data_IF_797377472883
#
_entry.id   IF_797377472883
#
_cell.length_a   1.000
_cell.length_b   1.000
_cell.length_c   1.000
_cell.angle_alpha   90.00
_cell.angle_beta   90.00
_cell.angle_gamma   90.00
#
_symmetry.space_group_name_H-M   'P 1'
#
loop_
_entity.id
_entity.type
_entity.pdbx_description
1 polymer ?
#
# COMPACT_ATOMS: atom_id res chain seq x y z
N UNK A 1 -42.19 58.85 -32.08
CA UNK A 1 -43.52 58.97 -31.10
C UNK A 1 -43.85 57.99 -30.19
N UNK A 2 -43.48 57.64 -29.01
CA UNK A 2 -43.11 58.77 -28.31
C UNK A 2 -43.17 57.66 -26.71
N UNK A 3 -42.26 58.12 -25.86
CA UNK A 3 -41.56 57.86 -24.67
C UNK A 3 -43.50 57.81 -23.81
N UNK A 4 -43.42 56.68 -22.73
CA UNK A 4 -43.81 57.34 -21.32
C UNK A 4 -43.27 56.12 -20.47
N UNK A 5 -42.41 56.26 -19.38
CA UNK A 5 -41.67 55.61 -17.98
C UNK A 5 -42.94 56.16 -17.04
N UNK A 6 -43.38 55.11 -16.28
CA UNK A 6 -43.60 55.62 -14.82
C UNK A 6 -42.86 54.97 -13.85
N UNK A 7 -41.92 55.41 -12.64
CA UNK A 7 -40.96 55.00 -11.72
C UNK A 7 -41.95 55.16 -10.30
N UNK A 8 -42.05 54.25 -9.42
CA UNK A 8 -42.09 54.81 -8.13
C UNK A 8 -41.80 53.14 -7.48
N UNK A 9 -40.92 53.07 -6.51
CA UNK A 9 -39.99 53.71 -5.69
C UNK A 9 -41.07 53.11 -4.35
N UNK A 10 -40.67 52.78 -3.39
CA UNK A 10 -40.59 52.28 -1.77
C UNK A 10 -39.92 51.43 -0.72
N UNK A 11 -39.21 52.32 -0.40
CA UNK A 11 -38.23 52.05 0.23
C UNK A 11 -38.66 51.63 1.69
N UNK A 12 -37.85 51.05 2.45
CA UNK A 12 -38.19 50.73 3.84
C UNK A 12 -36.76 50.68 4.34
N UNK A 13 -35.79 51.48 4.94
CA UNK A 13 -34.69 51.58 5.52
C UNK A 13 -34.90 50.90 7.00
N UNK A 14 -34.11 50.33 7.59
CA UNK A 14 -33.64 49.73 8.57
C UNK A 14 -32.31 49.55 8.68
N UNK A 15 -31.14 50.21 9.01
CA UNK A 15 -30.31 50.56 10.01
C UNK A 15 -29.83 49.37 10.30
N UNK A 16 -28.28 48.85 9.91
CA UNK A 16 -26.81 49.13 10.64
C UNK A 16 -26.75 48.71 11.91
N UNK A 17 -26.25 47.43 11.79
CA UNK A 17 -24.95 47.39 12.86
C UNK A 17 -23.72 46.87 12.27
N UNK A 18 -22.61 47.37 12.05
CA UNK A 18 -21.60 47.34 11.60
C UNK A 18 -21.01 46.44 13.43
N UNK A 19 -20.16 45.04 13.05
CA UNK A 19 -19.59 44.97 14.43
C UNK A 19 -18.08 44.26 13.81
N UNK A 20 -16.80 45.49 13.31
CA UNK A 20 -15.87 44.53 13.76
C UNK A 20 -15.10 43.99 14.75
N UNK A 21 -15.67 42.63 15.20
CA UNK A 21 -14.38 42.04 16.10
C UNK A 21 -13.30 42.46 15.38
N UNK A 22 -12.71 42.62 15.93
CA UNK A 22 -11.17 43.05 15.69
C UNK A 22 -10.73 41.62 16.72
N UNK A 23 -9.51 41.05 15.64
CA UNK A 23 -8.83 39.47 16.44
C UNK A 23 -7.72 40.63 16.82
N UNK A 24 -8.43 40.33 18.52
CA UNK A 24 -7.05 40.50 19.83
C UNK A 24 -6.96 38.96 19.42
N UNK A 25 -4.91 39.10 19.16
CA UNK A 25 -4.18 37.95 19.83
C UNK A 25 -3.87 37.95 21.13
N UNK A 26 -4.48 37.39 21.94
CA UNK A 26 -4.13 37.48 23.53
C UNK A 26 -3.06 36.29 23.35
N UNK A 27 -1.77 36.87 23.35
CA UNK A 27 -0.55 36.64 23.90
C UNK A 27 -1.16 35.62 25.82
N UNK A 28 -1.54 34.84 25.61
CA UNK A 28 -1.46 34.11 27.34
C UNK A 28 -0.11 33.07 27.29
N UNK A 29 0.68 33.90 27.70
CA UNK A 29 2.18 33.17 28.37
C UNK A 29 2.00 32.41 29.59
N UNK A 30 1.50 31.19 29.55
CA UNK A 30 1.28 30.01 30.61
C UNK A 30 2.29 29.48 30.45
N UNK A 31 3.35 29.86 31.18
CA UNK A 31 4.62 28.94 31.72
C UNK A 31 3.93 27.84 32.51
N UNK A 32 3.98 26.86 31.30
CA UNK A 32 3.42 25.50 32.38
C UNK A 32 5.10 24.87 32.80
N UNK A 33 5.29 25.65 33.57
CA UNK A 33 6.44 24.99 34.71
C UNK A 33 5.86 23.84 35.45
N UNK A 34 6.33 22.69 35.40
CA UNK A 34 6.42 21.85 36.31
C UNK A 34 5.68 21.65 37.41
N UNK A 35 5.42 19.77 36.74
CA UNK A 35 5.16 18.77 37.80
C UNK A 35 4.63 17.56 37.00
N UNK A 36 5.89 17.08 36.15
CA UNK A 36 5.88 15.84 36.19
C UNK A 36 6.02 14.71 37.55
N UNK A 37 5.38 14.28 37.84
CA UNK A 37 5.21 13.28 38.96
C UNK A 37 6.39 12.86 39.39
N UNK A 38 7.45 12.54 39.75
CA UNK A 38 8.87 12.31 40.97
C UNK A 38 8.39 10.59 40.19
N UNK A 39 9.03 9.72 38.90
CA UNK A 39 9.14 8.38 39.06
C UNK A 39 9.74 7.82 40.04
N UNK A 40 9.66 7.57 41.18
CA UNK A 40 10.29 7.02 42.54
C UNK A 40 11.28 6.14 41.91
N UNK A 41 12.61 6.39 41.93
CA UNK A 41 13.28 4.80 41.76
C UNK A 41 13.09 3.81 42.74
N UNK A 42 12.77 2.92 41.81
CA UNK A 42 12.63 1.92 42.57
C UNK A 42 14.26 1.04 43.17
N UNK A 43 14.48 1.20 44.32
CA UNK A 43 15.61 0.26 44.85
C UNK A 43 16.29 -0.58 44.51
N UNK A 44 16.98 -0.25 43.46
CA UNK A 44 17.69 -1.56 42.75
C UNK A 44 18.82 -2.16 44.15
N UNK A 45 18.48 -2.60 44.68
CA UNK A 45 19.27 -4.01 45.26
C UNK A 45 18.35 -5.28 45.78
N UNK A 46 18.91 -5.85 45.22
CA UNK A 46 18.82 -7.71 45.12
C UNK A 46 17.63 -7.86 44.08
N UNK A 47 18.13 -8.27 43.26
CA UNK A 47 18.32 -9.36 42.15
C UNK A 47 19.68 -9.83 41.23
N UNK A 48 20.27 -10.20 42.06
CA UNK A 48 21.57 -10.64 41.97
C UNK A 48 21.47 -12.21 40.99
N UNK A 49 21.65 -13.25 40.02
CA UNK A 49 22.29 -14.33 40.16
C UNK A 49 21.23 -15.47 39.09
N UNK A 50 20.90 -14.73 38.40
CA UNK A 50 20.29 -16.25 37.07
C UNK A 50 19.92 -15.51 35.67
N UNK A 51 20.74 -14.82 34.92
CA UNK A 51 20.23 -14.37 34.25
C UNK A 51 21.12 -15.45 33.18
N UNK A 52 20.67 -16.60 32.91
CA UNK A 52 21.08 -17.40 31.85
C UNK A 52 21.67 -16.82 30.47
N UNK A 53 22.47 -16.82 29.96
CA UNK A 53 23.03 -16.30 28.47
C UNK A 53 21.87 -16.78 27.88
N UNK A 54 20.93 -16.19 27.09
CA UNK A 54 19.94 -16.75 26.41
C UNK A 54 20.92 -17.13 25.11
N UNK A 55 20.64 -18.49 24.90
CA UNK A 55 21.18 -19.12 23.47
C UNK A 55 21.07 -18.22 22.33
N UNK A 56 22.57 -18.39 21.57
CA UNK A 56 22.19 -17.65 20.49
C UNK A 56 21.09 -17.87 19.62
N UNK A 57 19.99 -17.05 19.55
CA UNK A 57 19.09 -17.25 18.48
C UNK A 57 19.49 -17.67 16.89
N UNK A 58 19.96 -18.30 16.51
CA UNK A 58 19.67 -18.91 15.08
C UNK A 58 19.24 -18.42 13.53
N UNK A 59 19.56 -17.35 13.15
CA UNK A 59 18.54 -17.20 12.32
C UNK A 59 18.77 -18.05 11.25
N UNK A 60 17.91 -18.40 10.75
CA UNK A 60 18.19 -19.60 9.02
C UNK A 60 17.92 -18.55 7.95
N UNK A 61 18.53 -18.36 6.68
CA UNK A 61 18.22 -17.80 5.67
C UNK A 61 18.16 -18.74 5.28
N UNK A 62 16.73 -18.73 4.30
CA UNK A 62 16.41 -19.90 3.14
C UNK A 62 17.00 -19.59 2.29
N UNK A 63 17.29 -20.67 0.92
CA UNK A 63 17.93 -20.40 -0.24
C UNK A 63 17.29 -20.10 -0.84
N UNK A 64 17.50 -19.67 -2.17
CA UNK A 64 16.81 -19.05 -3.16
C UNK A 64 16.68 -19.99 -4.44
N UNK A 65 15.56 -20.23 -4.99
CA UNK A 65 15.10 -21.11 -6.31
C UNK A 65 14.42 -20.26 -6.73
N UNK A 66 15.21 -19.48 -8.10
CA UNK A 66 14.27 -18.75 -9.34
C UNK A 66 13.35 -19.48 -9.81
N UNK A 67 13.35 -21.07 -10.38
CA UNK A 67 12.54 -21.71 -11.00
C UNK A 67 11.33 -22.18 -10.22
N UNK A 68 11.52 -22.07 -8.91
CA UNK A 68 10.21 -22.06 -7.93
C UNK A 68 9.41 -20.54 -7.83
N UNK A 69 10.56 -19.39 -7.92
CA UNK A 69 9.94 -18.19 -7.78
C UNK A 69 8.74 -17.84 -9.36
N UNK A 70 9.26 -18.17 -10.39
CA UNK A 70 8.62 -18.56 -11.58
C UNK A 70 7.41 -19.09 -11.48
N UNK A 71 7.17 -20.41 -11.09
CA UNK A 71 6.15 -20.88 -10.76
C UNK A 71 4.92 -20.19 -9.34
N UNK A 72 5.59 -19.69 -8.26
CA UNK A 72 4.84 -19.06 -7.31
C UNK A 72 4.10 -17.74 -7.97
N UNK A 73 4.80 -16.60 -8.47
CA UNK A 73 4.02 -15.86 -9.93
C UNK A 73 2.94 -16.11 -10.22
N UNK A 74 2.90 -17.01 -11.06
CA UNK A 74 1.72 -17.58 -11.30
C UNK A 74 0.92 -18.29 -10.21
N UNK A 75 1.72 -19.43 -9.55
CA UNK A 75 0.36 -19.74 -8.82
C UNK A 75 -0.03 -19.31 -7.75
N UNK A 76 0.33 -18.33 -6.81
CA UNK A 76 0.07 -17.25 -6.08
C UNK A 76 -1.19 -16.67 -6.50
N UNK A 77 -1.06 -16.26 -8.10
CA UNK A 77 -1.74 -15.39 -8.62
C UNK A 77 -1.55 -13.91 -9.07
N UNK A 78 0.18 -13.63 -8.84
CA UNK A 78 1.02 -12.78 -8.91
C UNK A 78 0.62 -11.99 -10.12
N UNK A 79 0.57 -12.66 -11.15
CA UNK A 79 0.81 -13.24 -12.77
C UNK A 79 -0.79 -12.35 -13.40
N UNK A 80 -1.79 -12.32 -11.90
CA UNK A 80 -3.24 -11.54 -12.74
C UNK A 80 -3.26 -9.92 -12.60
N UNK A 81 -2.03 -9.47 -11.99
CA UNK A 81 -2.08 -7.94 -11.78
C UNK A 81 -0.50 -7.24 -12.04
N UNK A 82 0.37 -7.99 -12.01
CA UNK A 82 1.83 -7.83 -12.29
C UNK A 82 2.13 -8.20 -13.73
N UNK A 83 2.71 -7.36 -14.26
CA UNK A 83 3.45 -8.19 -15.38
C UNK A 83 5.16 -8.01 -15.15
N UNK A 84 5.40 -9.24 -15.78
CA UNK A 84 6.95 -9.68 -16.00
C UNK A 84 6.81 -9.97 -17.71
N UNK A 85 8.10 -9.27 -18.41
CA UNK A 85 8.60 -9.49 -19.59
C UNK A 85 6.90 -9.30 -20.40
N UNK A 86 6.06 -8.64 -20.34
CA UNK A 86 4.96 -8.25 -20.59
C UNK A 86 3.68 -9.27 -20.58
N UNK A 87 4.04 -10.09 -20.00
CA UNK A 87 3.73 -10.89 -19.50
C UNK A 87 3.02 -11.19 -18.32
N UNK A 88 1.39 -10.82 -18.09
CA UNK A 88 0.62 -10.47 -16.86
C UNK A 88 -0.58 -9.38 -16.85
N UNK A 89 -0.79 -9.43 -16.17
CA UNK A 89 -1.90 -7.91 -15.87
C UNK A 89 -0.79 -7.06 -15.90
N UNK A 90 -1.34 -5.66 -15.97
CA UNK A 90 -0.93 -4.15 -15.79
C UNK A 90 -1.78 -3.83 -14.55
N UNK A 91 -2.37 -4.13 -14.17
CA UNK A 91 -3.46 -3.45 -13.17
C UNK A 91 -2.41 -3.72 -11.67
N UNK A 92 -1.33 -3.36 -12.06
CA UNK A 92 -0.23 -3.22 -10.74
C UNK A 92 1.05 -2.74 -11.65
N UNK A 93 1.86 -2.22 -10.95
CA UNK A 93 3.51 -1.82 -11.31
C UNK A 93 3.95 -3.19 -11.82
N UNK A 94 5.03 -3.44 -12.97
CA UNK A 94 5.34 -4.64 -13.63
C UNK A 94 6.71 -4.50 -12.92
N UNK A 95 6.97 -6.10 -12.79
CA UNK A 95 8.30 -6.53 -12.02
C UNK A 95 9.38 -6.76 -13.07
N UNK A 96 9.41 -6.06 -13.97
CA UNK A 96 10.88 -6.46 -14.28
C UNK A 96 12.23 -6.36 -14.04
N UNK A 97 12.81 -7.39 -13.93
CA UNK A 97 14.30 -7.07 -13.85
C UNK A 97 15.24 -5.79 -14.11
N UNK A 98 15.59 -4.92 -13.76
CA UNK A 98 16.74 -4.05 -13.86
C UNK A 98 17.96 -4.75 -14.77
N UNK A 99 17.63 -4.25 -16.11
CA UNK A 99 18.58 -5.18 -17.17
C UNK A 99 19.75 -4.32 -16.87
N UNK A 100 20.79 -5.04 -16.56
CA UNK A 100 22.42 -4.46 -15.99
C UNK A 100 23.18 -4.85 -17.79
N UNK A 101 24.20 -3.70 -18.32
CA UNK A 101 24.63 -4.11 -19.40
C UNK A 101 25.83 -4.66 -18.83
N UNK A 102 26.27 -5.57 -20.37
CA UNK A 102 27.60 -6.78 -20.45
C UNK A 102 28.91 -5.82 -19.85
N UNK A 103 29.57 -6.32 -18.35
CA UNK A 103 30.24 -5.90 -17.48
C UNK A 103 29.81 -5.31 -16.16
N UNK A 104 28.27 -5.21 -15.79
CA UNK A 104 28.03 -4.78 -15.16
C UNK A 104 28.55 -5.51 -14.01
N UNK A 105 28.79 -5.28 -12.44
CA UNK A 105 28.53 -5.96 -11.35
C UNK A 105 27.00 -6.33 -11.11
N UNK A 106 26.71 -7.32 -11.18
CA UNK A 106 24.73 -7.79 -11.37
C UNK A 106 24.67 -7.71 -8.96
N UNK A 107 23.83 -6.92 -9.08
CA UNK A 107 23.87 -6.24 -7.61
C UNK A 107 23.37 -7.94 -6.96
N UNK A 108 23.90 -7.91 -5.96
CA UNK A 108 23.26 -8.96 -4.69
C UNK A 108 22.13 -8.61 -4.69
N UNK A 109 20.98 -9.91 -5.22
CA UNK A 109 19.30 -9.59 -4.75
C UNK A 109 19.28 -9.47 -3.38
N UNK A 110 18.41 -8.66 -2.55
CA UNK A 110 18.23 -7.95 -1.71
C UNK A 110 16.72 -8.53 -1.13
N UNK A 111 16.56 -9.38 -0.91
CA UNK A 111 14.98 -10.21 -0.30
C UNK A 111 13.91 -9.13 0.48
N UNK A 112 14.99 -8.67 1.15
CA UNK A 112 14.55 -7.61 2.57
C UNK A 112 13.72 -6.55 1.54
N UNK A 113 14.98 -5.94 0.93
CA UNK A 113 14.35 -4.56 -0.05
C UNK A 113 13.15 -5.09 -1.00
N UNK A 114 12.92 -6.30 -1.78
CA UNK A 114 11.84 -6.91 -2.43
C UNK A 114 10.12 -6.87 -1.35
N UNK A 115 10.42 -7.57 -0.28
CA UNK A 115 9.66 -7.71 0.96
C UNK A 115 9.32 -5.77 1.29
N UNK A 116 10.50 -4.66 1.76
CA UNK A 116 10.25 -3.60 1.31
C UNK A 116 9.03 -2.66 0.60
N UNK A 117 9.49 -3.13 -0.38
CA UNK A 117 8.34 -2.52 -1.65
C UNK A 117 7.43 -3.41 -1.79
N UNK A 118 7.17 -4.62 -1.27
CA UNK A 118 5.98 -5.27 -1.11
C UNK A 118 5.30 -4.57 -0.26
N UNK A 119 5.48 -4.17 0.97
CA UNK A 119 4.80 -3.40 2.30
C UNK A 119 4.32 -1.94 2.25
N UNK A 120 5.31 -1.77 0.80
CA UNK A 120 4.87 -0.34 0.58
C UNK A 120 3.25 0.02 -0.01
N UNK A 121 3.26 -1.32 -1.44
CA UNK A 121 1.94 -1.55 -2.05
C UNK A 121 1.24 -2.00 -1.42
N UNK A 122 1.53 -2.98 -0.18
CA UNK A 122 0.27 -3.75 0.71
C UNK A 122 -1.20 -3.03 0.71
N UNK A 123 -1.55 -1.89 1.40
CA UNK A 123 -3.10 -1.40 1.32
C UNK A 123 -3.49 -1.87 -0.10
N UNK A 124 -2.96 -1.20 -1.27
CA UNK A 124 -3.46 -1.27 -3.33
C UNK A 124 -3.79 -3.04 -3.19
N UNK A 125 -2.80 -3.86 -2.88
CA UNK A 125 -2.84 -4.97 -3.15
C UNK A 125 -3.65 -6.32 -2.07
N UNK A 126 -4.17 -4.99 -0.91
CA UNK A 126 -4.91 -5.90 0.12
C UNK A 126 -6.33 -5.37 -0.69
N UNK A 127 -6.58 -4.81 -0.87
CA UNK A 127 -7.93 -4.00 -1.45
C UNK A 127 -8.20 -4.86 -2.79
N UNK A 128 -6.77 -4.75 -3.86
CA UNK A 128 -6.97 -5.71 -5.06
C UNK A 128 -7.37 -7.21 -5.11
N UNK A 129 -6.98 -7.99 -4.20
CA UNK A 129 -7.14 -9.24 -3.86
C UNK A 129 -8.22 -9.60 -3.06
N UNK A 130 -9.03 -8.61 -2.49
CA UNK A 130 -10.40 -8.84 -1.86
C UNK A 130 -11.11 -8.80 -3.21
N UNK A 131 -11.17 -7.82 -4.03
CA UNK A 131 -12.15 -7.53 -5.20
C UNK A 131 -12.21 -8.97 -6.26
N UNK A 132 -10.14 -9.08 -6.77
CA UNK A 132 -10.06 -9.48 -7.97
C UNK A 132 -9.94 -11.21 -7.38
N UNK A 133 -9.35 -11.45 -6.24
CA UNK A 133 -9.30 -12.75 -6.23
C UNK A 133 -10.11 -13.44 -4.63
N UNK A 134 -11.24 -12.78 -4.37
CA UNK A 134 -11.56 -13.07 -3.13
C UNK A 134 -10.69 -13.67 -1.74
N UNK A 135 -9.30 -13.83 -2.21
CA UNK A 135 -8.87 -14.07 -0.86
C UNK A 135 -7.57 -13.23 -0.56
N UNK A 136 -7.00 -13.49 0.58
CA UNK A 136 -5.15 -12.70 0.43
C UNK A 136 -4.34 -14.14 0.15
N UNK A 137 -3.08 -13.17 -0.45
CA UNK A 137 -2.17 -13.97 -0.78
C UNK A 137 -0.91 -14.41 0.27
N UNK A 138 -1.35 -15.66 1.09
CA UNK A 138 -0.13 -16.27 1.99
C UNK A 138 1.28 -16.78 1.31
N UNK A 139 2.35 -16.23 1.64
CA UNK A 139 3.41 -16.08 1.75
C UNK A 139 4.40 -16.64 2.80
N UNK A 140 5.09 -17.53 2.76
CA UNK A 140 6.34 -18.06 3.46
C UNK A 140 7.43 -17.34 3.21
N UNK A 141 8.21 -17.07 4.29
CA UNK A 141 9.69 -16.60 4.02
C UNK A 141 10.51 -17.36 2.88
N UNK A 142 10.72 -18.79 2.18
CA UNK A 142 10.68 -19.16 1.48
C UNK A 142 10.41 -18.86 0.05
N UNK A 143 8.84 -18.32 -0.12
CA UNK A 143 7.96 -18.19 -1.33
C UNK A 143 8.68 -16.61 -1.46
N UNK A 144 9.12 -15.64 -0.64
CA UNK A 144 9.42 -14.75 -0.40
C UNK A 144 11.17 -14.31 -1.19
N UNK A 145 11.63 -15.09 -0.95
CA UNK A 145 13.21 -15.44 -1.31
C UNK A 145 12.98 -15.87 -2.51
N UNK A 146 12.06 -16.87 -3.30
CA UNK A 146 12.23 -17.31 -4.26
C UNK A 146 11.22 -16.15 -5.40
N UNK A 147 10.54 -15.59 -5.03
CA UNK A 147 9.97 -14.64 -5.63
C UNK A 147 10.85 -13.64 -5.84
N UNK A 148 11.71 -12.89 -4.53
CA UNK A 148 12.54 -12.07 -4.80
C UNK A 148 14.02 -12.03 -6.13
N UNK A 149 14.15 -13.48 -5.91
CA UNK A 149 15.45 -13.88 -6.72
C UNK A 149 14.60 -14.11 -8.10
N UNK A 150 13.39 -14.58 -8.32
CA UNK A 150 12.84 -14.26 -9.85
C UNK A 150 12.89 -12.96 -10.43
N UNK A 151 12.26 -12.27 -9.59
CA UNK A 151 11.69 -10.78 -9.77
C UNK A 151 13.28 -10.09 -10.00
N UNK A 152 14.09 -10.51 -10.07
CA UNK A 152 15.40 -10.14 -10.22
C UNK A 152 16.41 -10.41 -11.02
N UNK A 153 15.76 -12.01 -11.79
CA UNK A 153 16.49 -12.70 -12.73
C UNK A 153 16.24 -12.23 -14.03
N UNK A 154 16.84 -11.23 -14.77
CA UNK A 154 17.00 -10.78 -15.98
C UNK A 154 16.77 -12.07 -17.08
N UNK A 155 17.81 -12.89 -17.02
CA UNK A 155 17.41 -14.16 -17.74
C UNK A 155 16.44 -15.14 -17.65
N UNK A 156 16.20 -15.70 -16.66
CA UNK A 156 14.60 -16.28 -16.26
C UNK A 156 13.64 -15.37 -16.53
N UNK A 157 13.32 -14.14 -16.10
CA UNK A 157 12.44 -13.48 -16.79
C UNK A 157 12.24 -13.12 -18.52
N UNK A 158 13.48 -13.20 -18.92
CA UNK A 158 13.46 -13.05 -20.70
C UNK A 158 12.85 -14.39 -21.27
N UNK A 159 13.15 -15.39 -19.98
CA UNK A 159 12.42 -16.94 -21.11
C UNK A 159 11.02 -16.84 -20.11
N UNK A 160 9.94 -15.89 -19.90
CA UNK A 160 8.94 -16.09 -19.13
C UNK A 160 7.58 -15.71 -20.32
N UNK A 161 7.21 -16.37 -20.24
CA UNK A 161 5.89 -16.63 -21.53
C UNK A 161 4.99 -16.55 -21.03
N UNK A 162 3.76 -16.47 -22.19
CA UNK A 162 2.32 -16.59 -21.63
C UNK A 162 2.40 -18.34 -21.81
N UNK A 163 2.95 -19.31 -22.34
CA UNK A 163 3.37 -20.90 -21.94
C UNK A 163 3.29 -20.64 -20.60
N UNK A 164 3.52 -20.21 -19.69
CA UNK A 164 4.04 -20.33 -18.60
C UNK A 164 2.89 -20.09 -17.57
N UNK A 165 1.81 -19.57 -18.16
CA UNK A 165 0.35 -19.44 -17.59
C UNK A 165 -0.89 -20.14 -17.79
N UNK A 166 -1.21 -20.78 -16.76
CA UNK A 166 -2.97 -22.03 -17.33
C UNK A 166 -3.72 -21.15 -18.16
N UNK A 167 -4.03 -21.76 -19.46
CA UNK A 167 -5.14 -21.11 -20.36
C UNK A 167 -6.18 -20.11 -19.59
N UNK A 168 -7.05 -21.21 -18.46
CA UNK A 168 -7.95 -20.22 -17.80
C UNK A 168 -7.77 -18.98 -16.88
N UNK A 169 -6.32 -18.79 -16.88
CA UNK A 169 -5.61 -17.43 -16.15
C UNK A 169 -5.93 -16.46 -16.98
N UNK A 170 -5.65 -16.54 -18.36
CA UNK A 170 -5.45 -15.66 -19.60
C UNK A 170 -6.79 -14.57 -19.19
N UNK A 171 -7.85 -15.04 -19.09
CA UNK A 171 -8.91 -14.04 -19.55
C UNK A 171 -9.36 -13.30 -17.35
N UNK A 172 -8.66 -13.63 -16.76
CA UNK A 172 -8.37 -13.05 -15.32
C UNK A 172 -7.60 -12.11 -15.22
N UNK A 173 -6.21 -11.88 -16.40
CA UNK A 173 -5.23 -10.77 -16.06
C UNK A 173 -5.36 -9.35 -16.31
N UNK A 174 -5.70 -8.42 -15.28
CA UNK A 174 -6.01 -7.16 -15.03
C UNK A 174 -5.22 -6.49 -16.08
N UNK A 175 -5.78 -5.38 -16.82
CA UNK A 175 -5.44 -4.89 -17.80
C UNK A 175 -5.69 -3.19 -17.64
N UNK A 176 -6.48 -3.02 -16.74
CA UNK A 176 -6.41 -1.58 -16.49
C UNK A 176 -6.16 -1.01 -15.07
N UNK A 177 -5.45 -0.16 -14.91
CA UNK A 177 -5.04 0.80 -13.50
C UNK A 177 -6.20 0.65 -12.51
N UNK A 178 -6.89 0.53 -11.84
CA UNK A 178 -7.50 0.37 -10.77
C UNK A 178 -7.54 2.18 -10.18
N UNK A 179 -6.07 2.55 -9.75
CA UNK A 179 -5.24 3.49 -8.99
C UNK A 179 -5.33 5.21 -9.74
N UNK A 180 -6.12 4.73 -11.16
CA UNK A 180 -5.75 6.20 -12.30
C UNK A 180 -7.54 6.92 -11.87
N UNK A 181 -8.58 5.96 -11.19
CA UNK A 181 -9.45 6.38 -11.08
C UNK A 181 -9.74 7.11 -9.62
N UNK A 182 -10.15 8.20 -9.53
CA UNK A 182 -10.14 9.34 -8.48
C UNK A 182 -10.83 9.05 -7.20
N UNK A 183 -11.74 7.76 -7.40
CA UNK A 183 -12.40 7.27 -6.29
C UNK A 183 -12.14 6.45 -5.82
N UNK A 184 -10.92 5.80 -5.31
CA UNK A 184 -10.33 5.35 -4.25
C UNK A 184 -10.32 5.78 -3.11
N UNK A 185 -9.90 7.27 -2.67
CA UNK A 185 -10.02 7.68 -1.20
C UNK A 185 -11.42 7.59 -1.09
N UNK A 186 -12.60 7.65 -2.02
CA UNK A 186 -13.87 7.83 -1.16
C UNK A 186 -14.23 6.49 -1.16
N UNK A 187 -13.75 5.39 -2.05
CA UNK A 187 -14.13 4.05 -1.51
C UNK A 187 -13.49 3.46 -0.53
N UNK A 188 -12.33 3.71 0.40
CA UNK A 188 -11.93 3.53 1.34
C UNK A 188 -12.42 4.39 2.65
N UNK A 189 -13.65 5.42 2.17
CA UNK A 189 -14.38 6.29 3.11
C UNK A 189 -15.52 5.66 3.51
N UNK A 190 -16.57 5.00 2.62
CA UNK A 190 -17.62 4.43 2.28
C UNK A 190 -17.29 2.65 3.19
N UNK A 191 -15.59 2.08 3.23
CA UNK A 191 -16.30 0.40 3.46
C UNK A 191 -16.44 -0.32 2.45
N UNK A 192 -16.02 -1.48 2.63
CA UNK A 192 -16.39 -2.40 1.05
C UNK A 192 -17.61 -3.21 2.17
N UNK A 193 -18.39 -3.36 1.55
CA UNK A 193 -19.41 -3.94 1.77
C UNK A 193 -19.66 -5.27 1.82
N UNK A 194 -19.94 -5.81 2.93
CA UNK A 194 -20.15 -7.31 3.94
C UNK A 194 -20.20 -8.42 2.43
N UNK A 195 -19.18 -9.22 2.30
CA UNK A 195 -19.28 -10.28 1.57
C UNK A 195 -20.74 -11.06 1.46
N UNK A 196 -21.82 -11.01 1.93
CA UNK A 196 -22.73 -11.49 2.77
C UNK A 196 -23.94 -11.12 1.44
N UNK A 197 -23.60 -10.44 0.21
CA UNK A 197 -24.31 -10.06 -0.81
C UNK A 197 -24.45 -11.09 -2.00
N UNK A 198 -23.45 -12.22 -2.19
CA UNK A 198 -23.48 -13.36 -3.16
C UNK A 198 -24.73 -14.22 -3.00
N UNK A 199 -25.97 -13.90 -2.23
CA UNK A 199 -26.78 -14.93 -2.00
C UNK A 199 -27.87 -14.63 -2.94
N UNK A 200 -28.14 -13.93 -3.48
CA UNK A 200 -29.10 -13.46 -4.18
C UNK A 200 -28.80 -13.20 -5.64
N UNK A 201 -28.83 -14.31 -6.86
CA UNK A 201 -29.42 -14.40 -7.88
C UNK A 201 -30.19 -15.31 -7.97
N UNK A 202 -31.20 -14.77 -8.54
CA UNK A 202 -32.12 -15.89 -8.75
C UNK A 202 -32.07 -15.28 -10.10
#
# INVERSE_FOLDING_TARGET
MTEKTHTKTGTCAKTAMLSLAAFGVLLMSDTVTDRMPAYAASDSKEASSDMQPASPQAMVLPLADVAHGRQLFVSKGCVICHSINGVGGRAAPALDAIAFEQGDEVPAVDPLDFVARMWRGAPAMLDLQAIELGYQIELTANDLVDLAVFASDAGAQSDFTLEDVPEPMWDWMLNEPYWEDESWPERLLEGFPDSEDSDTAD
#
